data_IF_353842498068
#
_entry.id   IF_353842498068
#
_cell.length_a   1.000
_cell.length_b   1.000
_cell.length_c   1.000
_cell.angle_alpha   90.00
_cell.angle_beta   90.00
_cell.angle_gamma   90.00
#
_symmetry.space_group_name_H-M   'P 1'
#
loop_
_entity.id
_entity.type
_entity.pdbx_description
1 polymer ?
#
# COMPACT_ATOMS: atom_id res chain seq x y z
N UNK A 1 -34.72 15.91 14.60
CA UNK A 1 -33.10 15.61 14.63
C UNK A 1 -32.63 15.95 15.96
N UNK A 2 -33.26 16.76 17.11
CA UNK A 2 -32.89 16.64 18.08
C UNK A 2 -32.75 15.58 18.94
N UNK A 3 -33.77 14.73 18.67
CA UNK A 3 -34.17 13.52 19.68
C UNK A 3 -33.32 12.11 18.70
N UNK A 4 -32.84 12.38 17.17
CA UNK A 4 -32.36 11.40 16.73
C UNK A 4 -31.14 11.66 16.57
N UNK A 5 -30.20 12.95 17.00
CA UNK A 5 -29.13 13.38 17.56
C UNK A 5 -28.52 12.90 19.68
N UNK A 6 -30.00 12.55 19.68
CA UNK A 6 -30.21 12.16 21.90
C UNK A 6 -29.94 13.06 22.24
N UNK A 7 -30.05 14.27 21.84
CA UNK A 7 -29.95 15.61 22.46
C UNK A 7 -31.50 15.73 24.10
N UNK A 8 -32.47 14.98 23.22
CA UNK A 8 -33.38 15.34 24.14
C UNK A 8 -34.10 13.79 23.87
N UNK A 9 -34.72 13.15 25.40
CA UNK A 9 -34.93 12.04 25.21
C UNK A 9 -36.48 11.69 24.49
N UNK A 10 -36.26 10.12 23.67
CA UNK A 10 -37.24 10.17 23.12
C UNK A 10 -38.67 10.36 23.66
N UNK A 11 -39.63 10.62 22.71
CA UNK A 11 -40.89 10.99 23.44
C UNK A 11 -41.88 9.92 22.79
N UNK A 12 -41.37 8.71 21.70
CA UNK A 12 -42.51 7.76 21.47
C UNK A 12 -41.76 6.22 22.01
N UNK A 13 -42.21 5.41 22.19
CA UNK A 13 -42.50 4.06 22.03
C UNK A 13 -42.49 2.95 20.72
N UNK A 14 -42.54 3.36 19.50
CA UNK A 14 -42.66 3.29 18.69
C UNK A 14 -41.05 3.39 17.80
N UNK A 15 -40.65 1.89 17.19
CA UNK A 15 -39.44 1.86 16.32
C UNK A 15 -39.58 2.27 14.96
N UNK A 16 -39.88 3.77 14.62
CA UNK A 16 -39.69 4.70 13.83
C UNK A 16 -38.62 4.67 13.18
N UNK A 17 -37.72 4.08 12.39
CA UNK A 17 -36.83 4.02 11.50
C UNK A 17 -36.67 5.07 10.79
N UNK A 18 -37.57 5.83 10.67
CA UNK A 18 -37.43 7.43 10.28
C UNK A 18 -36.57 8.44 10.92
N UNK A 19 -36.06 8.52 11.71
CA UNK A 19 -35.18 9.40 12.69
C UNK A 19 -34.24 8.26 13.30
N UNK A 20 -33.06 7.81 12.33
CA UNK A 20 -31.87 7.26 12.85
C UNK A 20 -31.06 8.16 12.58
N UNK A 21 -30.10 8.47 13.13
CA UNK A 21 -28.89 9.14 13.73
C UNK A 21 -28.14 9.49 12.20
N UNK A 22 -28.16 8.16 11.09
CA UNK A 22 -27.74 8.46 9.55
C UNK A 22 -28.98 9.47 9.27
N UNK A 23 -30.18 9.63 9.02
CA UNK A 23 -30.96 10.34 8.36
C UNK A 23 -30.26 11.78 9.01
N UNK A 24 -30.39 11.55 10.51
CA UNK A 24 -30.42 13.24 10.70
C UNK A 24 -29.08 13.89 10.48
N UNK A 25 -27.81 13.14 10.52
CA UNK A 25 -26.72 13.93 9.43
C UNK A 25 -26.77 13.86 7.82
N UNK A 26 -27.76 12.93 7.35
CA UNK A 26 -28.22 13.64 6.10
C UNK A 26 -29.00 14.51 6.10
N UNK A 27 -30.34 15.04 6.42
CA UNK A 27 -30.85 15.98 6.98
C UNK A 27 -29.67 17.35 7.08
N UNK A 28 -29.15 17.33 8.15
CA UNK A 28 -28.05 18.24 8.19
C UNK A 28 -27.16 18.94 7.38
N UNK A 29 -26.52 17.78 6.28
CA UNK A 29 -26.13 18.10 5.02
C UNK A 29 -26.55 18.84 3.94
N UNK A 30 -28.22 18.99 4.39
CA UNK A 30 -29.12 20.35 3.18
C UNK A 30 -29.14 21.29 3.82
N UNK A 31 -28.34 21.69 5.01
CA UNK A 31 -28.79 23.09 6.08
C UNK A 31 -27.57 23.69 4.74
N UNK A 32 -27.64 25.15 4.41
CA UNK A 32 -26.85 26.12 4.28
C UNK A 32 -25.94 26.57 5.96
N UNK A 33 -26.14 26.06 6.85
CA UNK A 33 -25.84 27.06 8.08
C UNK A 33 -26.18 25.48 8.86
N UNK A 34 -25.32 25.32 9.64
CA UNK A 34 -25.43 23.90 10.50
C UNK A 34 -25.45 24.88 11.53
N UNK A 35 -27.40 24.64 12.36
CA UNK A 35 -27.86 25.30 13.59
C UNK A 35 -26.44 24.92 15.13
N UNK A 36 -25.98 25.72 15.89
CA UNK A 36 -24.94 25.76 17.04
C UNK A 36 -25.74 24.74 18.10
N UNK A 37 -26.40 24.29 18.06
CA UNK A 37 -26.69 23.53 19.22
C UNK A 37 -26.51 22.63 18.53
N UNK A 38 -26.36 21.65 17.25
CA UNK A 38 -26.35 20.27 16.81
C UNK A 38 -24.16 19.84 17.27
N UNK A 39 -23.42 21.52 17.02
CA UNK A 39 -22.14 21.06 17.16
C UNK A 39 -21.48 20.39 17.96
N UNK A 40 -21.74 20.47 18.93
CA UNK A 40 -20.91 19.50 19.84
C UNK A 40 -21.17 18.27 19.76
N UNK A 41 -22.83 17.66 19.25
CA UNK A 41 -22.85 16.48 19.02
C UNK A 41 -21.99 15.89 17.51
N UNK A 42 -22.37 16.95 16.84
CA UNK A 42 -21.72 16.64 15.38
C UNK A 42 -20.01 16.22 15.95
N UNK A 43 -19.77 16.88 16.54
CA UNK A 43 -17.98 17.32 16.87
C UNK A 43 -17.70 15.79 17.58
N UNK A 44 -18.54 15.26 18.50
CA UNK A 44 -18.70 14.53 19.06
C UNK A 44 -18.38 12.82 18.08
N UNK A 45 -19.20 12.98 17.56
CA UNK A 45 -19.19 11.88 16.10
C UNK A 45 -18.16 12.02 15.26
N UNK A 46 -17.88 13.35 14.80
CA UNK A 46 -16.97 13.44 14.25
C UNK A 46 -15.19 12.90 14.47
N UNK A 47 -15.46 12.70 16.11
CA UNK A 47 -13.73 12.22 16.92
C UNK A 47 -14.76 10.87 17.05
N UNK A 48 -15.51 10.36 17.00
CA UNK A 48 -15.93 8.97 17.78
C UNK A 48 -15.76 8.01 16.96
N UNK A 49 -15.05 6.94 17.45
CA UNK A 49 -14.63 5.51 16.80
C UNK A 49 -15.45 4.54 15.84
N UNK A 50 -16.90 4.93 15.89
CA UNK A 50 -17.78 5.25 14.47
C UNK A 50 -17.83 5.06 13.34
N UNK A 51 -16.62 4.93 12.36
CA UNK A 51 -16.61 5.41 11.39
C UNK A 51 -17.57 5.91 10.47
N UNK A 52 -18.51 4.72 10.09
CA UNK A 52 -19.88 5.18 9.10
C UNK A 52 -20.11 6.78 9.88
N UNK A 53 -20.34 7.16 10.89
CA UNK A 53 -20.88 8.48 11.26
C UNK A 53 -19.53 9.62 11.22
N UNK A 54 -18.51 9.15 11.53
CA UNK A 54 -17.53 9.89 11.88
C UNK A 54 -17.14 11.11 10.16
N UNK A 55 -16.97 10.45 9.12
CA UNK A 55 -16.75 10.88 7.90
C UNK A 55 -17.73 11.97 7.55
N UNK A 56 -19.02 11.66 7.53
CA UNK A 56 -20.38 12.31 7.24
C UNK A 56 -20.12 13.36 8.40
N UNK A 57 -19.82 13.40 9.28
CA UNK A 57 -19.95 14.42 10.79
C UNK A 57 -18.49 15.18 10.70
N UNK A 58 -17.45 14.77 9.95
CA UNK A 58 -16.41 15.62 9.89
C UNK A 58 -16.90 16.32 8.59
N UNK A 59 -17.40 16.33 7.33
CA UNK A 59 -17.97 17.37 6.32
C UNK A 59 -18.49 17.99 7.07
N UNK A 60 -19.42 18.03 8.03
CA UNK A 60 -20.37 18.64 8.41
C UNK A 60 -19.34 20.21 8.90
N UNK A 61 -18.15 19.49 10.25
CA UNK A 61 -17.70 20.53 10.57
C UNK A 61 -17.11 21.35 9.92
N UNK A 62 -16.16 20.97 8.47
CA UNK A 62 -15.43 21.08 7.50
C UNK A 62 -16.34 22.54 6.99
N UNK A 63 -17.60 22.26 6.59
CA UNK A 63 -18.31 23.57 6.77
C UNK A 63 -18.46 24.87 7.41
N UNK A 64 -17.56 24.83 8.88
CA UNK A 64 -18.04 25.63 9.62
C UNK A 64 -16.95 26.84 9.13
N UNK A 65 -16.78 27.40 9.64
CA UNK A 65 -16.02 29.00 9.87
C UNK A 65 -15.14 28.01 10.77
N UNK A 66 -13.64 28.28 10.32
CA UNK A 66 -12.29 28.15 11.23
C UNK A 66 -12.65 26.83 11.73
N UNK A 67 -12.72 25.74 10.79
CA UNK A 67 -12.84 24.53 11.57
C UNK A 67 -12.09 23.56 12.21
N UNK A 68 -10.61 23.89 12.05
CA UNK A 68 -9.37 23.72 13.02
C UNK A 68 -9.75 23.65 14.47
N UNK A 69 -10.34 25.00 14.55
CA UNK A 69 -10.33 25.46 15.84
C UNK A 69 -10.97 24.41 17.00
N UNK A 70 -12.30 23.45 16.40
CA UNK A 70 -13.27 22.71 16.53
C UNK A 70 -13.00 21.70 16.82
N UNK A 71 -12.13 21.27 15.69
CA UNK A 71 -10.68 19.96 15.76
C UNK A 71 -9.68 19.61 17.23
N UNK A 72 -9.24 21.00 17.37
CA UNK A 72 -8.22 21.02 18.23
C UNK A 72 -8.55 20.67 19.36
N UNK A 73 -10.65 20.44 19.61
CA UNK A 73 -10.62 20.25 21.01
C UNK A 73 -10.49 18.50 21.22
N UNK A 74 -10.54 17.80 20.23
CA UNK A 74 -10.35 16.40 19.84
C UNK A 74 -8.90 16.47 20.65
N UNK A 75 -7.97 17.65 20.39
CA UNK A 75 -6.78 17.28 20.76
C UNK A 75 -6.23 17.14 22.67
N UNK A 76 -7.26 17.78 23.29
CA UNK A 76 -7.42 17.85 24.75
C UNK A 76 -7.89 16.57 24.86
N UNK A 77 -8.98 15.63 24.35
CA UNK A 77 -9.37 14.79 24.76
C UNK A 77 -8.69 13.19 25.65
N UNK A 78 -9.46 13.15 26.35
CA UNK A 78 -8.78 12.18 27.12
C UNK A 78 -8.67 10.89 26.71
N UNK A 79 -9.59 10.46 25.43
CA UNK A 79 -9.87 9.26 24.68
C UNK A 79 -8.34 8.84 23.59
N UNK A 80 -7.44 8.67 23.76
CA UNK A 80 -6.22 7.98 22.76
C UNK A 80 -6.79 8.22 21.58
N UNK A 81 -7.93 7.90 20.96
CA UNK A 81 -8.45 7.30 19.61
C UNK A 81 -9.11 8.93 18.63
N UNK A 82 -10.02 9.97 20.28
CA UNK A 82 -10.41 11.11 19.64
C UNK A 82 -9.04 11.79 19.27
N UNK A 83 -7.67 11.90 20.24
CA UNK A 83 -6.78 12.50 20.20
C UNK A 83 -6.03 11.90 18.25
N UNK A 84 -5.62 10.82 18.49
CA UNK A 84 -5.41 10.02 16.73
C UNK A 84 -6.32 10.53 15.82
N UNK A 85 -7.44 10.81 15.75
CA UNK A 85 -8.29 11.24 14.96
C UNK A 85 -8.46 13.07 14.90
N UNK A 86 -8.35 13.47 15.51
CA UNK A 86 -8.38 15.01 15.47
C UNK A 86 -6.72 15.27 14.53
N UNK A 87 -5.25 14.73 15.36
CA UNK A 87 -4.12 15.23 14.60
C UNK A 87 -4.37 14.51 13.41
N UNK A 88 -4.94 13.35 12.75
CA UNK A 88 -5.03 13.15 11.14
C UNK A 88 -5.95 13.96 10.34
N UNK A 89 -6.71 14.46 11.12
CA UNK A 89 -7.86 15.18 10.23
C UNK A 89 -7.10 16.75 10.43
N UNK A 90 -6.80 17.36 11.33
CA UNK A 90 -5.90 18.79 11.09
C UNK A 90 -4.61 18.34 10.27
N UNK A 91 -4.02 17.33 10.03
CA UNK A 91 -3.09 17.22 8.84
C UNK A 91 -3.49 17.26 7.42
N UNK A 92 -4.62 16.20 7.02
CA UNK A 92 -5.23 15.81 5.92
C UNK A 92 -5.88 17.64 5.91
N UNK A 93 -6.79 18.31 6.35
CA UNK A 93 -7.24 19.20 6.25
C UNK A 93 -5.85 20.57 5.71
N UNK A 94 -4.30 20.31 6.04
CA UNK A 94 -3.36 21.05 5.72
C UNK A 94 -3.36 22.90 6.27
N UNK A 95 -3.85 22.32 7.03
CA UNK A 95 -4.02 23.98 7.77
C UNK A 95 -2.87 23.95 8.72
N UNK A 96 -2.02 25.25 8.55
CA UNK A 96 -1.09 25.59 9.35
C UNK A 96 -1.33 26.01 10.71
N UNK A 97 -2.32 26.53 10.84
CA UNK A 97 -3.19 27.24 12.10
C UNK A 97 -3.24 26.37 13.49
N UNK A 98 -3.04 24.86 12.86
CA UNK A 98 -2.53 23.86 13.88
C UNK A 98 -1.55 24.00 14.29
N UNK A 99 -0.46 24.57 13.76
CA UNK A 99 0.98 23.79 14.30
C UNK A 99 1.24 24.14 15.78
N UNK A 100 0.59 25.08 16.53
CA UNK A 100 1.23 25.46 17.56
C UNK A 100 0.21 24.38 19.00
N UNK A 101 -1.00 24.29 18.61
CA UNK A 101 -1.52 23.42 18.77
C UNK A 101 -1.18 21.71 18.95
N UNK A 102 -0.70 21.47 17.91
CA UNK A 102 0.60 19.80 18.03
C UNK A 102 1.12 19.99 18.83
N UNK A 103 2.46 21.56 18.87
CA UNK A 103 3.25 21.41 19.33
C UNK A 103 3.14 21.27 20.80
N UNK A 104 2.09 22.22 21.35
CA UNK A 104 1.71 21.69 22.42
C UNK A 104 1.32 20.64 23.42
N UNK A 105 1.01 19.92 22.76
CA UNK A 105 0.54 18.86 22.97
C UNK A 105 1.73 17.40 22.87
N UNK A 106 2.19 17.75 21.89
CA UNK A 106 3.59 16.99 21.64
C UNK A 106 4.34 17.08 23.09
N UNK A 107 4.56 18.30 23.82
CA UNK A 107 5.58 18.40 24.95
C UNK A 107 4.90 17.96 26.17
N UNK A 108 3.51 17.78 26.21
CA UNK A 108 2.39 16.79 26.98
C UNK A 108 2.03 15.41 27.14
N UNK A 109 2.14 14.70 25.94
CA UNK A 109 1.76 13.10 25.60
C UNK A 109 2.60 12.41 26.14
N UNK A 110 2.20 11.13 26.42
CA UNK A 110 3.01 10.24 27.00
C UNK A 110 2.87 9.28 26.13
N UNK A 111 1.61 9.25 25.25
CA UNK A 111 1.45 8.03 24.50
C UNK A 111 2.26 7.87 23.06
N UNK A 112 3.03 6.83 23.22
CA UNK A 112 3.43 6.81 22.09
C UNK A 112 3.12 7.13 20.64
N UNK A 113 2.26 6.21 20.29
CA UNK A 113 1.55 6.42 18.96
C UNK A 113 1.31 7.81 18.70
N UNK A 114 0.37 8.83 19.76
CA UNK A 114 0.07 9.97 19.35
C UNK A 114 1.26 10.79 18.92
N UNK A 115 2.11 10.30 20.11
CA UNK A 115 3.17 11.44 19.83
C UNK A 115 3.87 11.24 18.33
N UNK A 116 3.84 9.84 17.79
CA UNK A 116 4.70 9.25 16.56
C UNK A 116 3.94 10.26 15.58
N UNK A 117 2.32 10.23 15.55
CA UNK A 117 1.50 10.71 14.84
C UNK A 117 1.36 12.80 14.68
N UNK A 118 1.73 12.90 16.32
CA UNK A 118 2.43 14.69 15.90
C UNK A 118 3.40 14.36 15.77
N UNK A 119 4.77 13.60 15.64
CA UNK A 119 5.72 14.21 14.96
C UNK A 119 5.66 14.14 13.58
N UNK A 120 5.04 12.98 13.00
CA UNK A 120 4.44 13.09 11.46
C UNK A 120 3.86 14.44 10.97
N UNK A 121 2.97 14.74 11.93
CA UNK A 121 1.79 15.92 11.52
C UNK A 121 2.67 17.11 11.23
N UNK A 122 3.63 17.40 11.98
CA UNK A 122 4.73 18.83 12.40
C UNK A 122 5.57 18.17 11.00
N UNK A 123 5.94 17.43 11.00
CA UNK A 123 7.04 17.58 9.80
C UNK A 123 6.13 17.48 8.61
N UNK A 124 4.71 16.95 8.45
CA UNK A 124 3.92 17.82 6.80
C UNK A 124 3.91 19.08 6.81
N UNK A 125 3.93 19.53 8.23
CA UNK A 125 3.86 21.36 8.22
C UNK A 125 5.32 22.18 7.77
N UNK A 126 5.91 21.17 7.69
CA UNK A 126 7.54 21.27 7.38
C UNK A 126 8.04 21.50 9.00
N UNK A 127 7.45 21.67 9.94
CA UNK A 127 8.23 21.57 11.04
C UNK A 127 9.54 20.83 11.02
N UNK A 128 10.88 21.05 11.99
CA UNK A 128 12.02 20.35 12.16
C UNK A 128 11.88 19.55 13.02
N UNK A 129 12.00 18.04 12.44
CA UNK A 129 12.11 17.18 13.14
C UNK A 129 13.45 16.58 13.96
N UNK A 130 14.46 16.86 13.31
CA UNK A 130 15.64 16.85 13.42
C UNK A 130 16.02 16.02 14.59
N UNK A 131 15.96 16.68 15.75
CA UNK A 131 16.00 16.38 17.31
C UNK A 131 14.95 14.92 17.40
N UNK A 132 14.08 14.80 17.13
CA UNK A 132 13.63 13.33 16.90
C UNK A 132 14.16 11.95 16.11
N UNK A 133 15.40 12.44 15.30
CA UNK A 133 15.94 11.51 14.51
C UNK A 133 17.74 11.19 15.28
N UNK A 134 18.36 12.18 15.92
CA UNK A 134 19.31 11.91 16.55
C UNK A 134 19.62 10.93 17.25
N UNK A 135 20.81 9.82 17.03
CA UNK A 135 21.17 8.32 17.46
C UNK A 135 20.50 8.44 19.21
N UNK A 136 21.00 9.36 19.90
CA UNK A 136 21.28 9.49 21.25
C UNK A 136 19.96 9.70 21.81
N UNK A 137 18.96 10.56 21.30
CA UNK A 137 17.35 10.27 21.19
C UNK A 137 16.85 9.28 20.72
N UNK A 138 16.90 8.76 20.17
CA UNK A 138 16.49 7.20 19.32
C UNK A 138 16.57 6.41 20.39
N UNK A 139 18.02 6.32 20.90
CA UNK A 139 18.21 4.90 21.75
C UNK A 139 17.37 5.71 23.31
N UNK A 140 17.04 6.88 23.71
CA UNK A 140 16.51 6.95 25.23
C UNK A 140 15.02 6.36 24.60
N UNK A 141 14.43 7.19 23.77
CA UNK A 141 12.87 6.77 22.98
C UNK A 141 12.42 5.08 23.55
N UNK A 142 13.65 4.53 22.52
CA UNK A 142 13.62 3.18 22.55
C UNK A 142 13.64 2.24 24.39
N UNK A 143 14.47 2.80 24.82
CA UNK A 143 14.64 2.41 26.57
C UNK A 143 13.55 2.51 27.43
N UNK A 144 13.34 3.74 26.80
CA UNK A 144 11.43 4.10 27.85
C UNK A 144 9.76 3.52 26.57
N UNK A 145 10.08 3.27 25.52
CA UNK A 145 9.46 2.69 25.05
C UNK A 145 9.41 0.97 25.35
N UNK A 146 10.35 0.82 25.35
CA UNK A 146 10.62 -0.62 26.03
C UNK A 146 10.36 -1.30 27.08
N UNK A 147 10.56 -0.49 28.03
CA UNK A 147 9.92 -0.66 29.53
C UNK A 147 8.42 -1.41 29.53
N UNK A 148 7.32 -0.29 28.59
CA UNK A 148 6.37 -0.67 28.24
C UNK A 148 6.17 -1.54 27.77
N UNK A 149 4.65 -2.28 28.22
CA UNK A 149 4.62 -4.05 27.56
C UNK A 149 4.74 -3.91 25.94
N UNK A 150 5.63 -5.02 25.91
CA UNK A 150 5.83 -5.58 24.49
C UNK A 150 4.34 -5.93 23.90
N UNK A 151 3.68 -5.56 22.84
CA UNK A 151 2.21 -6.35 22.43
C UNK A 151 2.42 -8.29 22.48
N UNK A 152 1.46 -8.30 23.14
CA UNK A 152 1.04 -9.86 23.55
C UNK A 152 1.72 -11.04 22.02
N UNK A 153 0.69 -9.97 20.84
CA UNK A 153 0.94 -10.50 19.62
C UNK A 153 2.45 -10.98 18.66
N UNK A 154 3.58 -9.72 19.96
CA UNK A 154 4.91 -10.17 19.32
C UNK A 154 5.51 -11.25 20.24
N UNK A 155 4.67 -11.58 20.92
CA UNK A 155 5.19 -12.96 21.70
C UNK A 155 6.11 -14.10 21.17
N UNK A 156 5.84 -14.10 19.16
CA UNK A 156 6.54 -15.13 18.74
C UNK A 156 7.80 -14.80 18.36
N UNK A 157 7.94 -13.55 17.82
CA UNK A 157 9.31 -12.44 17.30
C UNK A 157 10.17 -13.01 17.61
N UNK A 158 11.14 -13.53 17.34
CA UNK A 158 12.75 -13.10 17.72
C UNK A 158 13.59 -12.17 17.51
N UNK A 159 13.85 -11.27 18.25
CA UNK A 159 14.29 -9.94 17.87
C UNK A 159 15.86 -10.48 17.86
N UNK A 160 16.10 -11.15 18.56
CA UNK A 160 17.43 -11.80 18.36
C UNK A 160 17.86 -12.24 17.14
N UNK A 161 16.78 -12.52 16.32
CA UNK A 161 17.34 -12.77 14.83
C UNK A 161 17.62 -11.66 13.71
N UNK A 162 17.32 -10.60 14.24
CA UNK A 162 17.04 -9.45 13.71
C UNK A 162 18.98 -9.14 13.05
N UNK A 163 19.21 -9.31 11.67
CA UNK A 163 20.19 -8.80 11.61
C UNK A 163 20.77 -7.74 11.90
N UNK A 164 22.44 -7.90 11.89
CA UNK A 164 22.76 -6.87 12.91
C UNK A 164 23.00 -5.28 11.54
N UNK A 165 22.57 -4.20 12.11
CA UNK A 165 22.11 -3.22 11.20
C UNK A 165 23.23 -1.92 11.35
N UNK A 166 23.81 -1.44 10.53
CA UNK A 166 24.34 -0.31 10.03
C UNK A 166 23.91 1.46 10.27
N UNK A 167 24.21 2.52 10.44
CA UNK A 167 23.66 3.72 9.92
C UNK A 167 23.98 3.93 8.78
N UNK A 168 24.56 5.25 7.94
CA UNK A 168 24.99 5.73 6.84
C UNK A 168 26.18 5.85 7.07
N UNK A 169 26.53 6.60 8.34
CA UNK A 169 28.26 6.61 8.79
C UNK A 169 28.70 5.18 9.08
N UNK A 170 28.55 3.98 8.72
CA UNK A 170 28.58 2.98 9.20
C UNK A 170 29.38 2.02 10.39
N UNK A 171 28.43 2.76 11.71
CA UNK A 171 28.21 2.62 13.16
C UNK A 171 27.02 1.66 13.02
N UNK A 172 27.24 0.50 14.03
CA UNK A 172 26.70 0.12 14.19
C UNK A 172 25.26 0.47 14.85
N UNK A 173 23.81 -0.42 14.60
CA UNK A 173 22.95 0.69 15.58
C UNK A 173 22.58 -0.84 16.61
N UNK A 174 22.26 0.37 18.05
CA UNK A 174 22.09 -0.19 19.18
C UNK A 174 20.76 -1.38 18.74
N UNK A 175 20.91 -2.63 19.11
CA UNK A 175 19.70 -3.27 18.51
C UNK A 175 18.16 -2.71 19.31
N UNK A 176 18.59 -2.29 20.75
CA UNK A 176 17.28 -1.89 21.04
C UNK A 176 16.22 -0.70 20.37
N UNK A 177 17.14 -0.06 19.55
CA UNK A 177 16.63 0.96 18.88
C UNK A 177 15.42 0.38 17.73
N UNK A 178 16.03 -0.84 16.80
CA UNK A 178 15.52 -1.36 15.85
C UNK A 178 14.02 -2.27 16.89
N UNK A 179 14.86 -2.65 17.68
CA UNK A 179 13.41 -3.72 18.87
C UNK A 179 12.15 -2.40 18.91
N UNK A 180 12.40 -1.53 19.23
CA UNK A 180 11.84 -0.61 19.43
C UNK A 180 10.85 0.09 18.36
N UNK A 181 11.68 -0.06 17.57
CA UNK A 181 11.01 0.67 15.88
C UNK A 181 9.77 -0.55 14.89
N UNK A 182 10.14 -2.06 15.47
CA UNK A 182 9.10 -3.20 15.52
C UNK A 182 8.02 -2.65 16.44
N UNK A 183 8.45 -2.66 17.25
CA UNK A 183 7.18 -2.42 18.36
C UNK A 183 6.32 -1.33 17.59
N UNK A 184 6.99 -0.30 18.04
CA UNK A 184 6.14 1.01 17.71
C UNK A 184 5.33 0.71 16.31
N UNK A 185 5.60 0.29 15.18
CA UNK A 185 5.34 -0.53 14.12
C UNK A 185 4.06 -0.76 14.35
N UNK A 186 4.13 -1.92 15.08
CA UNK A 186 3.25 -2.87 14.99
C UNK A 186 2.18 -1.87 16.08
N UNK A 187 2.52 -1.02 17.09
CA UNK A 187 1.14 -0.38 17.72
C UNK A 187 1.05 0.85 16.67
N UNK A 188 1.62 1.08 15.88
CA UNK A 188 0.20 2.10 14.89
C UNK A 188 -0.30 1.52 13.75
N UNK A 189 -0.11 -0.01 13.54
CA UNK A 189 -0.97 -0.72 12.64
C UNK A 189 -1.16 -0.26 10.89
N UNK A 190 0.10 0.61 10.47
CA UNK A 190 -0.06 1.07 9.38
C UNK A 190 0.91 0.55 8.60
N UNK A 191 0.65 -0.49 7.81
CA UNK A 191 1.20 -1.23 7.13
C UNK A 191 1.91 -0.75 6.21
N UNK A 192 1.21 0.54 5.51
CA UNK A 192 2.53 1.50 4.46
C UNK A 192 3.14 2.24 4.78
N UNK A 193 3.42 2.35 6.58
CA UNK A 193 4.34 3.03 7.56
C UNK A 193 4.10 4.52 7.79
N UNK A 194 4.54 5.52 7.93
CA UNK A 194 4.55 6.85 7.99
C UNK A 194 5.42 7.31 8.08
N UNK A 195 5.50 9.04 7.77
CA UNK A 195 7.28 9.36 7.05
C UNK A 195 8.37 9.25 8.29
N UNK A 196 7.94 9.20 9.61
CA UNK A 196 8.26 9.19 10.55
C UNK A 196 9.15 7.83 10.66
N UNK A 197 8.37 7.15 10.23
CA UNK A 197 8.88 5.32 10.64
C UNK A 197 9.72 5.37 8.95
N UNK A 198 9.57 6.13 7.92
CA UNK A 198 10.36 6.09 6.80
C UNK A 198 11.87 6.90 6.96
N UNK A 199 11.59 8.06 7.74
CA UNK A 199 13.19 8.63 8.80
C UNK A 199 13.41 7.67 8.96
N UNK A 200 13.09 7.07 10.04
CA UNK A 200 13.43 5.72 10.91
C UNK A 200 14.47 5.03 10.08
N UNK A 201 13.63 4.19 8.88
CA UNK A 201 14.72 3.51 8.12
C UNK A 201 15.45 4.37 7.32
N UNK A 202 15.65 5.37 6.69
CA UNK A 202 16.24 6.29 6.39
C UNK A 202 17.73 6.59 6.76
N UNK A 203 17.98 6.77 8.00
CA UNK A 203 19.01 6.69 8.96
C UNK A 203 20.02 5.93 8.68
N UNK A 204 19.49 4.57 8.59
CA UNK A 204 20.09 3.28 7.98
C UNK A 204 20.84 3.14 6.49
N UNK A 205 22.43 2.76 6.63
CA UNK A 205 22.81 2.32 5.45
C UNK A 205 21.54 1.39 4.46
N UNK A 206 21.83 1.53 2.73
CA UNK A 206 21.16 1.30 2.00
C UNK A 206 20.96 -0.10 2.32
N UNK A 207 22.07 -1.02 2.20
CA UNK A 207 22.49 -2.39 2.71
C UNK A 207 21.74 -3.09 4.20
N UNK A 208 21.32 -2.30 4.75
CA UNK A 208 20.99 -2.96 6.42
C UNK A 208 19.23 -2.32 6.07
N UNK A 209 18.92 -1.33 5.48
CA UNK A 209 17.57 -1.05 5.24
C UNK A 209 16.64 -1.94 4.25
N UNK A 210 17.53 -2.61 3.21
CA UNK A 210 16.94 -4.25 1.96
C UNK A 210 17.34 -5.13 3.39
N UNK A 211 17.96 -4.97 4.19
CA UNK A 211 18.28 -6.47 4.71
C UNK A 211 16.85 -6.26 5.88
N UNK A 212 16.79 -5.48 6.86
CA UNK A 212 15.48 -5.46 7.45
C UNK A 212 14.19 -5.35 6.41
N UNK A 213 14.24 -4.93 5.41
CA UNK A 213 13.16 -4.94 5.24
C UNK A 213 12.77 -6.39 4.42
N UNK A 214 13.51 -7.43 4.27
CA UNK A 214 13.52 -8.66 3.38
C UNK A 214 13.51 -9.39 4.75
N UNK A 215 13.97 -9.31 5.69
CA UNK A 215 14.16 -10.07 6.98
C UNK A 215 12.44 -9.86 7.75
N UNK A 216 11.86 -8.60 7.75
CA UNK A 216 10.75 -8.82 8.25
C UNK A 216 9.30 -9.30 7.40
N UNK A 217 9.48 -8.93 6.04
CA UNK A 217 8.76 -9.67 5.13
C UNK A 217 8.47 -11.00 5.17
N UNK A 218 9.68 -11.97 5.11
CA UNK A 218 9.66 -13.13 5.38
C UNK A 218 9.03 -13.63 6.43
N UNK A 219 9.67 -13.14 7.67
CA UNK A 219 8.92 -13.50 8.81
C UNK A 219 7.23 -13.09 8.92
N UNK A 220 7.29 -12.04 8.18
CA UNK A 220 5.16 -11.92 8.72
C UNK A 220 4.59 -13.22 7.65
N UNK A 221 5.68 -13.49 6.92
CA UNK A 221 4.75 -14.37 6.01
C UNK A 221 5.01 -15.79 6.55
N UNK A 222 6.17 -15.90 6.70
CA UNK A 222 6.37 -17.52 7.88
C UNK A 222 5.08 -17.18 8.77
N UNK A 223 4.92 -16.32 9.61
CA UNK A 223 4.28 -16.58 11.03
C UNK A 223 2.55 -16.56 10.56
N UNK A 224 2.39 -16.03 9.53
CA UNK A 224 1.48 -16.04 8.60
C UNK A 224 0.70 -17.71 8.03
N UNK A 225 1.76 -18.65 7.50
CA UNK A 225 1.70 -19.94 6.98
C UNK A 225 2.31 -21.01 7.59
N UNK A 226 3.17 -20.48 8.42
CA UNK A 226 3.61 -21.62 8.77
C UNK A 226 3.72 -22.23 10.27
N UNK A 227 3.18 -21.00 10.67
CA UNK A 227 2.76 -21.68 12.61
C UNK A 227 1.29 -21.73 12.23
N UNK A 228 1.40 -23.36 13.19
CA UNK A 228 -0.07 -23.67 13.35
C UNK A 228 -0.59 -22.79 14.39
N UNK A 229 -1.87 -22.66 14.30
CA UNK A 229 -2.71 -21.96 15.50
C UNK A 229 -3.04 -22.86 16.48
N UNK A 230 -2.54 -22.56 18.15
CA UNK A 230 -3.13 -23.07 19.05
C UNK A 230 -4.55 -23.10 19.30
N UNK A 231 -5.67 -22.38 18.45
CA UNK A 231 -6.76 -22.67 18.69
C UNK A 231 -7.29 -23.34 17.50
N UNK A 232 -8.33 -24.59 18.10
CA UNK A 232 -8.46 -26.00 17.10
C UNK A 232 -10.34 -25.41 16.49
N UNK A 233 -10.54 -25.25 15.16
CA UNK A 233 -11.46 -25.19 14.83
C UNK A 233 -12.34 -26.72 14.57
N UNK A 234 -13.65 -26.71 15.06
CA UNK A 234 -13.96 -27.71 15.20
C UNK A 234 -15.59 -28.05 13.76
N UNK A 235 -15.18 -29.10 12.98
CA UNK A 235 -16.15 -28.92 12.00
C UNK A 235 -17.48 -29.77 12.63
N UNK A 236 -18.57 -29.31 11.93
CA UNK A 236 -19.89 -29.63 12.77
C UNK A 236 -19.82 -31.79 12.30
N UNK A 237 -19.09 -32.42 11.15
CA UNK A 237 -18.82 -33.32 11.79
C UNK A 237 -18.08 -34.03 12.71
N UNK A 238 -17.54 -32.94 13.60
CA UNK A 238 -16.88 -33.54 14.74
C UNK A 238 -15.42 -33.64 14.90
N UNK A 239 -14.78 -33.44 13.78
CA UNK A 239 -13.32 -33.30 13.66
C UNK A 239 -12.56 -31.33 13.72
N UNK A 240 -11.55 -31.62 14.08
CA UNK A 240 -10.78 -30.67 14.56
C UNK A 240 -9.75 -30.23 13.57
N UNK A 241 -9.43 -29.45 13.32
CA UNK A 241 -8.55 -29.28 12.88
C UNK A 241 -7.54 -27.83 12.85
N UNK A 242 -6.40 -27.55 13.49
CA UNK A 242 -5.63 -26.21 13.78
C UNK A 242 -5.96 -25.61 12.22
N UNK A 243 -6.28 -23.82 13.41
CA UNK A 243 -6.40 -23.13 11.89
C UNK A 243 -4.92 -22.33 11.68
N UNK A 244 -4.67 -21.91 10.49
CA UNK A 244 -3.57 -21.69 10.35
C UNK A 244 -3.31 -20.43 11.38
N UNK A 245 -2.37 -19.68 11.90
CA UNK A 245 -2.62 -18.32 12.77
C UNK A 245 -2.32 -17.59 11.34
N UNK A 246 -2.44 -16.23 11.89
CA UNK A 246 -2.73 -14.70 11.21
C UNK A 246 -2.05 -13.52 11.63
N UNK A 247 -0.85 -13.02 10.96
CA UNK A 247 -0.08 -12.25 11.37
C UNK A 247 -0.99 -10.60 10.69
N UNK A 248 -2.13 -10.65 10.43
CA UNK A 248 -2.52 -9.47 10.16
C UNK A 248 -2.87 -8.65 11.45
N UNK A 249 -2.72 -9.04 12.75
CA UNK A 249 -2.54 -7.90 13.79
C UNK A 249 -1.65 -7.54 14.11
N UNK A 250 -0.10 -8.15 13.71
CA UNK A 250 1.55 -7.64 13.03
C UNK A 250 1.45 -6.65 12.21
N UNK A 251 0.73 -6.62 11.31
CA UNK A 251 0.54 -5.86 9.68
C UNK A 251 1.61 -4.69 9.83
N UNK A 252 1.26 -3.91 11.25
CA UNK A 252 1.80 -2.31 11.44
C UNK A 252 3.83 -2.95 11.18
N UNK A 253 3.94 -3.92 11.26
CA UNK A 253 6.08 -4.10 11.06
C UNK A 253 5.67 -4.22 9.71
N UNK A 254 5.57 -4.13 8.63
CA UNK A 254 4.99 -4.18 7.35
C UNK A 254 5.31 -2.58 6.54
N UNK A 255 5.08 -1.86 7.52
CA UNK A 255 5.90 0.00 7.72
C UNK A 255 6.86 0.28 7.97
N UNK A 256 8.02 -1.13 7.85
CA UNK A 256 9.24 -0.32 8.27
C UNK A 256 9.81 -1.42 6.54
N UNK A 257 8.98 -2.03 5.72
CA UNK A 257 9.35 -2.33 4.50
C UNK A 257 9.84 -1.69 3.17
N UNK A 258 9.42 -0.83 3.33
CA UNK A 258 9.14 0.43 1.97
C UNK A 258 10.40 0.42 1.31
N UNK A 259 11.67 0.08 1.62
CA UNK A 259 12.75 0.20 1.16
C UNK A 259 13.53 -1.32 0.28
N UNK A 260 12.38 -1.78 0.45
CA UNK A 260 12.45 -3.31 -0.03
C UNK A 260 12.85 -3.12 -1.56
N UNK A 261 13.58 -3.90 -2.29
CA UNK A 261 13.90 -4.34 -3.62
C UNK A 261 12.81 -4.66 -4.40
N UNK A 262 12.18 -4.57 -5.81
CA UNK A 262 10.69 -5.05 -5.91
C UNK A 262 11.79 -6.50 -6.45
N UNK A 263 12.82 -6.91 -6.96
CA UNK A 263 13.13 -8.70 -7.56
C UNK A 263 13.25 -9.18 -6.03
N UNK A 264 13.10 -8.47 -5.08
CA UNK A 264 13.12 -9.52 -3.87
C UNK A 264 11.67 -9.66 -3.53
N UNK A 265 10.77 -8.77 -3.38
CA UNK A 265 9.26 -8.41 -2.83
C UNK A 265 8.61 -8.91 -3.38
N UNK A 266 8.60 -9.10 -4.46
CA UNK A 266 7.47 -9.45 -6.11
C UNK A 266 7.35 -11.05 -6.68
N UNK A 267 8.41 -11.71 -6.05
CA UNK A 267 8.56 -13.13 -6.28
C UNK A 267 7.89 -13.65 -4.86
N UNK A 268 8.03 -12.87 -3.91
CA UNK A 268 7.63 -13.53 -2.49
C UNK A 268 5.80 -13.22 -2.66
N UNK A 269 5.54 -12.07 -2.50
CA UNK A 269 4.06 -11.66 -2.82
C UNK A 269 3.51 -12.39 -3.53
N UNK A 270 4.29 -12.95 -4.63
CA UNK A 270 3.07 -13.76 -5.87
C UNK A 270 3.22 -15.28 -5.71
N UNK A 271 4.12 -15.73 -4.75
CA UNK A 271 4.01 -17.01 -4.13
C UNK A 271 3.16 -16.97 -3.05
N UNK A 272 2.76 -15.97 -2.29
CA UNK A 272 2.05 -16.29 -1.41
C UNK A 272 0.46 -15.73 -1.59
N UNK A 273 0.08 -15.17 -2.64
CA UNK A 273 -0.99 -14.38 -3.40
C UNK A 273 -1.76 -15.48 -4.33
N UNK A 274 -1.38 -16.58 -4.73
CA UNK A 274 -1.48 -17.58 -5.83
C UNK A 274 -1.69 -18.49 -4.56
N UNK A 275 -0.74 -18.88 -3.30
CA UNK A 275 -0.88 -20.09 -2.52
C UNK A 275 -1.89 -19.66 -1.57
N UNK A 276 -2.23 -18.34 -0.93
CA UNK A 276 -3.08 -18.04 0.06
C UNK A 276 -3.92 -16.86 -0.66
N UNK A 277 -4.70 -17.08 -1.88
CA UNK A 277 -5.51 -16.15 -2.16
C UNK A 277 -7.08 -15.83 -1.23
N UNK A 278 -7.44 -16.47 -0.40
CA UNK A 278 -8.19 -16.10 0.75
C UNK A 278 -8.15 -15.22 1.77
N UNK A 279 -6.42 -14.89 1.98
CA UNK A 279 -6.24 -14.05 2.97
C UNK A 279 -5.67 -12.61 2.60
N UNK A 280 -6.95 -12.41 2.14
CA UNK A 280 -7.71 -10.87 1.78
C UNK A 280 -6.85 -9.75 2.19
N UNK A 281 -6.75 -9.61 3.64
CA UNK A 281 -6.69 -8.81 4.56
C UNK A 281 -4.65 -8.46 4.88
N UNK A 282 -4.22 -10.03 4.84
CA UNK A 282 -2.86 -9.68 4.38
C UNK A 282 -1.92 -9.46 2.90
N UNK A 283 -3.05 -9.39 2.01
CA UNK A 283 -2.46 -9.31 0.66
C UNK A 283 -2.82 -8.00 0.84
N UNK A 284 -4.12 -7.19 1.17
CA UNK A 284 -3.81 -5.61 1.33
C UNK A 284 -2.91 -5.03 2.28
N UNK A 285 -2.51 -5.75 2.94
CA UNK A 285 -1.58 -5.06 4.05
C UNK A 285 0.11 -5.27 3.58
N UNK A 286 0.31 -6.24 2.72
CA UNK A 286 1.46 -6.68 2.32
C UNK A 286 2.04 -5.44 0.63
N UNK A 287 0.62 -5.60 0.09
CA UNK A 287 0.87 -4.37 -1.23
C UNK A 287 0.41 -2.82 -0.70
N UNK A 288 0.09 -2.42 0.30
CA UNK A 288 0.13 -1.01 1.16
C UNK A 288 1.27 -0.77 1.47
N UNK A 289 2.28 -1.47 1.83
CA UNK A 289 3.47 -1.51 2.22
C UNK A 289 4.23 -1.52 1.02
N UNK A 290 4.11 -2.20 -0.06
CA UNK A 290 5.38 -2.09 -0.83
C UNK A 290 4.69 -0.93 -2.03
N UNK A 291 3.88 -0.80 -1.46
CA UNK A 291 3.09 0.93 -2.37
C UNK A 291 4.00 2.17 -2.06
N UNK A 292 4.03 2.22 -0.53
CA UNK A 292 5.12 3.33 -0.42
C UNK A 292 6.64 3.16 -1.15
N UNK A 293 7.14 2.45 -2.08
CA UNK A 293 8.29 2.16 -2.66
C UNK A 293 7.94 2.94 -3.88
N UNK A 294 9.14 3.58 -4.68
CA UNK A 294 9.21 3.75 -5.63
C UNK A 294 10.02 2.87 -7.11
N UNK A 295 10.22 1.40 -6.83
CA UNK A 295 10.89 0.56 -7.46
C UNK A 295 10.03 0.22 -8.34
N UNK A 296 10.32 0.55 -9.66
CA UNK A 296 10.13 0.31 -10.97
C UNK A 296 8.54 -1.48 -11.12
N UNK A 297 9.92 -2.21 -10.68
CA UNK A 297 9.65 -3.69 -10.41
C UNK A 297 7.77 -3.93 -9.63
N UNK A 298 8.14 -2.93 -8.71
CA UNK A 298 6.58 -3.59 -7.18
C UNK A 298 5.73 -2.32 -8.45
N UNK A 299 6.37 -1.11 -8.98
CA UNK A 299 5.15 -0.39 -10.10
C UNK A 299 4.06 -1.11 -10.83
N UNK A 300 5.06 -1.72 -11.64
CA UNK A 300 4.56 -2.71 -12.71
C UNK A 300 3.72 -3.88 -12.15
N UNK A 301 4.28 -4.54 -10.83
CA UNK A 301 3.56 -5.61 -9.93
C UNK A 301 2.26 -5.17 -9.65
N UNK A 302 1.95 -3.85 -8.85
CA UNK A 302 0.87 -2.97 -8.42
C UNK A 302 -0.11 -3.32 -9.84
N UNK A 303 0.00 -2.87 -10.96
CA UNK A 303 -0.60 -2.37 -12.15
C UNK A 303 -1.25 -3.82 -12.45
N UNK A 304 -0.23 -5.05 -12.28
CA UNK A 304 -0.90 -6.28 -13.13
C UNK A 304 -1.72 -6.94 -11.91
N UNK A 305 -1.80 -6.62 -10.29
CA UNK A 305 -2.67 -6.83 -9.80
C UNK A 305 -4.04 -6.06 -10.29
N UNK A 306 -3.88 -4.61 -10.14
CA UNK A 306 -4.83 -3.88 -10.46
C UNK A 306 -5.84 -3.86 -11.63
N UNK A 307 -5.50 -4.55 -13.05
CA UNK A 307 -6.13 -5.56 -13.71
C UNK A 307 -6.54 -6.79 -13.93
N UNK A 308 -5.62 -7.82 -13.12
CA UNK A 308 -5.88 -8.99 -13.61
C UNK A 308 -6.30 -9.77 -12.31
N UNK A 309 -5.48 -9.47 -10.98
CA UNK A 309 -5.86 -10.20 -9.69
C UNK A 309 -7.61 -10.48 -9.57
N UNK A 310 -7.96 -11.84 -9.15
CA UNK A 310 -9.17 -11.98 -8.82
C UNK A 310 -9.90 -11.93 -8.33
N UNK A 311 -9.60 -10.99 -7.28
CA UNK A 311 -10.36 -10.24 -5.96
C UNK A 311 -10.87 -8.78 -6.26
N UNK A 312 -11.67 -8.11 -6.97
CA UNK A 312 -12.15 -6.85 -6.84
C UNK A 312 -11.96 -6.07 -5.98
N UNK A 313 -11.68 -5.73 -4.69
CA UNK A 313 -11.27 -5.13 -3.22
C UNK A 313 -9.86 -4.87 -3.67
N UNK A 314 -8.79 -6.18 -3.50
CA UNK A 314 -6.99 -6.30 -4.40
C UNK A 314 -6.89 -5.23 -5.68
N UNK A 315 -7.66 -5.15 -6.35
CA UNK A 315 -7.71 -4.41 -7.31
C UNK A 315 -7.69 -3.39 -7.29
N UNK A 316 -8.78 -2.86 -6.52
CA UNK A 316 -9.24 -1.07 -6.04
C UNK A 316 -8.13 -0.73 -5.29
N UNK A 317 -7.93 -1.23 -4.20
CA UNK A 317 -6.33 -1.17 -3.52
C UNK A 317 -5.18 -0.92 -4.25
N UNK A 318 -4.82 -1.96 -5.02
CA UNK A 318 -3.73 -1.40 -5.87
C UNK A 318 -4.26 -0.18 -6.95
N UNK A 319 -4.92 0.22 -7.57
CA UNK A 319 -5.46 1.02 -8.45
C UNK A 319 -5.30 2.38 -7.29
N UNK A 320 -5.24 2.54 -6.06
CA UNK A 320 -5.22 3.37 -5.61
C UNK A 320 -4.19 3.69 -5.43
N UNK A 321 -3.08 2.61 -5.10
CA UNK A 321 -1.60 2.61 -4.75
C UNK A 321 -0.90 3.24 -5.72
N UNK A 322 -1.17 3.13 -7.31
CA UNK A 322 -0.83 3.58 -8.17
C UNK A 322 -0.77 4.86 -8.32
N UNK A 323 -2.32 5.28 -8.08
CA UNK A 323 -2.75 6.68 -8.30
C UNK A 323 -1.84 7.58 -6.73
N UNK A 324 -1.69 7.03 -6.03
CA UNK A 324 -0.48 7.54 -4.91
C UNK A 324 0.30 7.70 -5.10
N UNK A 325 1.15 6.68 -6.29
CA UNK A 325 2.41 6.48 -6.39
C UNK A 325 2.85 7.80 -7.36
N UNK A 326 2.03 8.33 -8.22
CA UNK A 326 2.05 9.33 -9.27
C UNK A 326 1.87 10.68 -8.93
N UNK A 327 1.10 10.51 -8.14
CA UNK A 327 1.00 11.77 -7.03
C UNK A 327 2.22 12.28 -6.09
N UNK A 328 2.46 11.29 -5.38
CA UNK A 328 3.95 11.44 -4.48
C UNK A 328 5.24 11.98 -5.30
N UNK A 329 5.35 11.51 -6.66
CA UNK A 329 6.05 11.74 -7.74
C UNK A 329 6.17 13.17 -8.63
N UNK A 330 4.67 13.32 -8.19
CA UNK A 330 4.41 14.57 -9.19
C UNK A 330 4.51 14.23 -11.10
N UNK A 331 4.32 12.72 -11.23
CA UNK A 331 3.84 12.43 -12.82
C UNK A 331 2.80 13.05 -13.04
N UNK A 332 2.81 12.98 -14.38
CA UNK A 332 1.78 13.28 -15.33
C UNK A 332 0.74 12.15 -15.59
N UNK A 333 -0.02 12.00 -15.87
CA UNK A 333 -0.70 11.12 -16.43
C UNK A 333 0.01 10.18 -17.59
N UNK A 334 0.62 10.85 -18.54
CA UNK A 334 1.26 10.72 -19.74
C UNK A 334 2.75 10.11 -18.98
N UNK A 335 4.00 10.97 -18.36
CA UNK A 335 4.68 9.72 -17.15
C UNK A 335 4.53 8.63 -16.83
N UNK A 336 2.93 8.57 -16.10
CA UNK A 336 2.42 6.92 -15.24
C UNK A 336 2.07 5.95 -15.98
N UNK A 337 1.33 6.84 -17.74
CA UNK A 337 1.47 5.99 -18.68
C UNK A 337 2.62 4.89 -19.08
N UNK A 338 3.85 5.77 -19.53
CA UNK A 338 4.83 5.34 -19.91
C UNK A 338 5.64 4.08 -19.17
N UNK A 339 5.19 4.69 -17.47
CA UNK A 339 6.02 3.71 -16.70
C UNK A 339 5.14 2.48 -15.92
N UNK A 340 3.75 2.28 -16.46
CA UNK A 340 2.78 1.65 -16.78
C UNK A 340 2.58 0.61 -17.68
N UNK A 341 3.12 0.51 -18.60
CA UNK A 341 3.07 -0.10 -20.10
C UNK A 341 2.55 -1.58 -19.71
N UNK A 342 1.80 -2.30 -20.08
CA UNK A 342 1.68 -4.05 -19.80
C UNK A 342 2.88 -5.07 -20.32
N UNK A 343 3.09 -5.51 -20.02
CA UNK A 343 3.86 -7.01 -20.46
C UNK A 343 3.00 -7.82 -21.03
N UNK A 344 1.88 -8.07 -21.36
CA UNK A 344 0.85 -8.83 -21.31
C UNK A 344 1.39 -10.13 -20.80
N UNK A 345 2.18 -10.35 -19.33
CA UNK A 345 2.78 -11.47 -18.82
C UNK A 345 4.30 -11.81 -19.73
N UNK A 346 4.69 -10.91 -20.71
CA UNK A 346 6.37 -10.96 -20.81
C UNK A 346 7.06 -10.81 -19.92
N UNK A 347 8.07 -11.42 -19.73
CA UNK A 347 9.19 -11.41 -18.68
C UNK A 347 10.28 -10.15 -19.33
N UNK A 348 10.98 -9.59 -19.05
CA UNK A 348 11.87 -8.53 -19.49
C UNK A 348 12.54 -9.20 -20.60
N UNK A 349 12.85 -10.47 -20.70
CA UNK A 349 13.47 -11.39 -21.93
C UNK A 349 12.51 -11.77 -23.18
N UNK A 350 11.41 -10.92 -22.63
CA UNK A 350 10.19 -11.09 -23.91
C UNK A 350 9.78 -12.04 -23.87
N UNK A 351 9.63 -12.86 -22.77
CA UNK A 351 9.45 -14.61 -22.79
C UNK A 351 7.89 -14.91 -21.84
N UNK A 352 6.88 -15.21 -22.29
CA UNK A 352 5.70 -15.51 -21.28
C UNK A 352 6.42 -17.49 -21.44
N UNK A 353 5.88 -17.51 -20.31
CA UNK A 353 6.44 -19.11 -19.84
C UNK A 353 4.88 -19.45 -19.37
N UNK A 354 4.56 -20.46 -20.04
CA UNK A 354 3.78 -21.51 -19.82
C UNK A 354 3.52 -22.70 -19.09
N UNK A 355 3.23 -23.22 -18.10
CA UNK A 355 3.77 -24.26 -17.17
C UNK A 355 2.56 -24.93 -17.26
N UNK A 356 2.96 -26.34 -17.28
CA UNK A 356 2.13 -27.62 -17.02
C UNK A 356 2.16 -28.43 -16.22
N UNK A 357 3.43 -28.13 -15.15
CA UNK A 357 4.04 -28.94 -14.01
C UNK A 357 5.28 -29.00 -14.55
N UNK A 358 5.09 -30.86 -15.16
CA UNK A 358 6.36 -31.23 -15.37
C UNK A 358 6.89 -30.65 -16.99
N UNK A 359 5.91 -29.83 -17.58
CA UNK A 359 6.17 -29.54 -19.03
C UNK A 359 6.35 -27.93 -18.74
N UNK A 360 7.42 -27.15 -19.53
CA UNK A 360 7.23 -25.69 -19.67
C UNK A 360 6.94 -25.34 -20.77
N UNK A 361 5.75 -24.66 -21.43
CA UNK A 361 6.27 -24.35 -22.96
C UNK A 361 6.39 -22.82 -22.75
N UNK A 362 6.78 -22.28 -23.68
CA UNK A 362 7.01 -20.78 -24.08
C UNK A 362 6.18 -19.22 -24.94
N UNK A 363 6.23 -18.84 -25.21
CA UNK A 363 5.75 -17.53 -26.48
C UNK A 363 6.69 -16.36 -26.54
N UNK A 364 6.76 -16.04 -27.55
CA UNK A 364 7.69 -14.58 -27.55
C UNK A 364 6.40 -14.36 -28.86
N UNK A 365 6.77 -12.29 -28.85
CA UNK A 365 5.91 -11.44 -29.75
C UNK A 365 7.11 -11.73 -31.29
N UNK A 366 6.91 -11.78 -32.04
CA UNK A 366 6.78 -11.86 -33.37
C UNK A 366 6.76 -10.51 -34.11
N UNK A 367 7.54 -10.49 -35.54
CA UNK A 367 7.15 -8.83 -36.31
C UNK A 367 5.82 -8.84 -36.56
N UNK A 368 5.12 -9.85 -36.35
CA UNK A 368 3.63 -9.66 -36.50
C UNK A 368 2.58 -8.77 -35.39
N UNK A 369 3.76 -8.92 -34.22
CA UNK A 369 2.85 -8.35 -32.85
C UNK A 369 2.14 -9.42 -32.60
N UNK A 370 2.25 -10.77 -32.88
CA UNK A 370 1.44 -11.80 -31.98
C UNK A 370 2.13 -12.98 -31.42
N UNK A 371 1.64 -13.47 -30.27
CA UNK A 371 2.21 -14.71 -29.85
C UNK A 371 2.52 -16.17 -30.75
N UNK A 372 4.02 -16.57 -30.75
CA UNK A 372 4.57 -17.83 -31.55
C UNK A 372 4.68 -18.51 -30.03
N UNK A 373 4.45 -20.00 -30.24
CA UNK A 373 4.72 -20.68 -28.82
C UNK A 373 5.37 -21.50 -29.71
N UNK A 374 6.40 -22.28 -28.61
CA UNK A 374 7.99 -23.12 -28.40
C UNK A 374 7.41 -24.26 -27.61
N UNK A 375 7.57 -25.39 -27.59
CA UNK A 375 7.57 -26.43 -27.17
C UNK A 375 9.01 -26.70 -25.96
N UNK A 376 8.85 -27.76 -25.42
CA UNK A 376 10.04 -27.43 -24.05
C UNK A 376 11.31 -27.71 -25.08
N UNK A 377 11.76 -27.86 -26.95
CA UNK A 377 12.66 -28.48 -27.12
C UNK A 377 12.55 -26.79 -27.77
N UNK A 378 12.13 -25.59 -27.71
CA UNK A 378 12.40 -24.47 -28.49
C UNK A 378 11.84 -24.46 -29.80
N UNK A 379 10.76 -25.49 -30.21
CA UNK A 379 10.50 -25.52 -31.66
C UNK A 379 8.95 -24.90 -31.73
N UNK A 380 8.85 -24.39 -32.93
CA UNK A 380 7.40 -23.63 -32.97
C UNK A 380 5.97 -24.69 -32.55
N UNK A 381 5.14 -24.24 -32.06
CA UNK A 381 3.91 -24.87 -32.16
C UNK A 381 2.57 -24.32 -32.31
N UNK A 382 2.32 -25.06 -33.15
CA UNK A 382 0.70 -23.96 -33.51
C UNK A 382 -0.57 -23.51 -32.50
N UNK A 383 -0.23 -24.92 -31.19
CA UNK A 383 -1.11 -24.57 -30.18
C UNK A 383 -0.58 -25.32 -29.31
N UNK A 384 -1.02 -25.14 -27.59
CA UNK A 384 -0.48 -25.65 -26.59
C UNK A 384 -1.36 -27.27 -26.58
N UNK A 385 -0.29 -27.94 -26.61
CA UNK A 385 -0.17 -29.27 -26.57
C UNK A 385 -1.73 -30.12 -25.63
N UNK A 386 -1.70 -31.36 -25.91
CA UNK A 386 -2.85 -31.97 -25.46
C UNK A 386 -2.33 -32.41 -23.42
N UNK A 387 -2.74 -32.45 -22.68
CA UNK A 387 -2.55 -33.10 -21.55
C UNK A 387 -2.09 -34.37 -21.78
N UNK A 388 -0.84 -34.40 -20.60
CA UNK A 388 -0.50 -36.02 -20.54
C UNK A 388 -1.18 -36.48 -19.22
N UNK A 389 -0.69 -37.58 -18.59
CA UNK A 389 -1.18 -38.52 -17.33
C UNK A 389 -0.47 -37.79 -16.56
N UNK A 390 0.93 -37.25 -16.30
CA UNK A 390 1.60 -36.46 -15.34
C UNK A 390 1.67 -34.95 -15.33
N UNK A 391 0.84 -34.80 -16.41
CA UNK A 391 0.77 -32.64 -16.39
C UNK A 391 -0.13 -32.69 -15.58
N UNK A 392 -0.07 -31.27 -14.59
CA UNK A 392 -1.12 -30.95 -13.70
C UNK A 392 -2.33 -30.41 -13.97
N UNK A 393 -3.32 -31.10 -14.16
CA UNK A 393 -4.81 -30.68 -14.35
C UNK A 393 -5.48 -29.23 -14.35
N UNK A 394 -4.66 -29.11 -13.12
CA UNK A 394 -5.35 -27.60 -12.56
C UNK A 394 -4.64 -26.34 -13.42
N UNK A 395 -2.98 -26.52 -13.39
CA UNK A 395 -2.13 -26.37 -13.59
C UNK A 395 -2.34 -25.83 -15.38
N UNK A 396 -2.92 -26.76 -16.22
CA UNK A 396 -2.83 -26.59 -17.49
C UNK A 396 -3.78 -25.83 -18.04
N UNK A 397 -5.56 -26.26 -16.83
CA UNK A 397 -6.54 -25.08 -17.00
C UNK A 397 -6.28 -23.76 -16.67
N UNK A 398 -5.15 -23.28 -15.98
CA UNK A 398 -4.89 -21.34 -15.22
C UNK A 398 -3.91 -21.57 -16.49
N UNK A 399 -2.76 -21.97 -17.30
CA UNK A 399 -2.30 -22.06 -18.46
C UNK A 399 -2.71 -21.42 -19.48
N UNK A 400 -3.63 -22.30 -19.84
CA UNK A 400 -4.85 -22.46 -20.64
C UNK A 400 -5.47 -20.65 -20.78
N UNK A 401 -5.98 -20.58 -19.76
CA UNK A 401 -6.59 -18.96 -19.68
C UNK A 401 -6.25 -17.88 -18.98
N UNK A 402 -5.06 -18.25 -18.94
CA UNK A 402 -3.68 -17.17 -18.63
C UNK A 402 -3.10 -17.10 -20.45
N UNK A 403 -2.75 -17.70 -21.00
CA UNK A 403 -2.84 -17.41 -22.37
C UNK A 403 -3.44 -16.65 -22.99
N UNK A 404 -4.74 -17.45 -22.97
CA UNK A 404 -5.93 -16.47 -23.65
C UNK A 404 -6.26 -15.36 -23.26
N UNK A 405 -5.97 -15.12 -21.88
CA UNK A 405 -6.03 -13.76 -21.65
C UNK A 405 -5.11 -12.63 -21.92
N UNK A 406 -3.49 -13.37 -21.66
CA UNK A 406 -2.39 -12.89 -22.53
C UNK A 406 -2.11 -12.31 -23.89
N UNK A 407 -3.37 -13.24 -24.90
CA UNK A 407 -3.24 -12.90 -26.09
C UNK A 407 -4.20 -11.33 -26.32
N UNK A 408 -5.13 -11.48 -25.27
CA UNK A 408 -6.08 -10.57 -25.66
C UNK A 408 -5.81 -9.31 -25.36
N UNK A 409 -4.78 -9.04 -23.97
CA UNK A 409 -3.85 -7.81 -23.41
C UNK A 409 -3.24 -7.56 -24.43
N UNK A 410 -2.20 -8.23 -25.18
CA UNK A 410 -1.24 -7.97 -25.92
C UNK A 410 -1.69 -7.38 -27.42
N UNK A 411 -3.23 -7.59 -27.95
CA UNK A 411 -3.81 -6.69 -28.82
C UNK A 411 -4.77 -5.46 -28.43
N UNK A 412 -4.80 -5.48 -27.33
CA UNK A 412 -4.96 -4.03 -26.80
C UNK A 412 -4.05 -3.24 -25.71
N UNK A 413 -2.77 -3.96 -25.59
CA UNK A 413 -1.36 -2.75 -25.74
C UNK A 413 -1.00 -2.13 -26.63
N UNK A 414 -1.05 -3.16 -27.88
CA UNK A 414 -0.77 -2.79 -29.14
C UNK A 414 -1.55 -1.35 -29.67
N UNK A 415 -3.06 -1.73 -29.84
CA UNK A 415 -3.96 -0.69 -30.30
C UNK A 415 -3.52 0.49 -29.28
N UNK A 416 -3.62 0.67 -27.82
CA UNK A 416 -3.59 1.73 -27.04
C UNK A 416 -2.30 2.08 -26.96
N UNK A 417 -1.18 1.65 -27.42
CA UNK A 417 0.22 2.46 -27.54
C UNK A 417 0.59 2.78 -28.54
N UNK A 418 0.02 2.62 -29.96
CA UNK A 418 -0.27 2.71 -31.25
C UNK A 418 -0.97 4.12 -31.49
N UNK A 419 -1.72 4.29 -30.56
CA UNK A 419 -2.28 5.57 -30.93
C UNK A 419 -1.74 6.33 -29.79
N UNK A 420 -1.11 6.40 -28.57
CA UNK A 420 -0.57 6.79 -27.45
C UNK A 420 0.62 7.60 -28.56
N UNK A 421 1.80 6.75 -29.24
CA UNK A 421 2.60 6.97 -30.01
C UNK A 421 2.17 7.88 -31.13
N UNK A 422 1.33 7.43 -31.60
CA UNK A 422 0.76 8.90 -32.76
C UNK A 422 -0.03 10.07 -32.36
N UNK A 423 -0.62 10.48 -31.27
CA UNK A 423 -0.30 11.36 -30.38
C UNK A 423 0.52 12.13 -30.11
N UNK A 424 1.57 11.24 -29.45
CA UNK A 424 2.85 12.05 -29.42
C UNK A 424 3.77 12.54 -30.15
N UNK A 425 3.82 11.88 -31.09
CA UNK A 425 4.04 12.53 -32.67
C UNK A 425 3.53 13.59 -33.23
N UNK A 426 2.41 13.62 -32.82
CA UNK A 426 1.54 14.48 -33.40
C UNK A 426 1.79 16.19 -32.48
N UNK A 427 2.02 16.25 -31.29
CA UNK A 427 2.51 17.04 -30.17
C UNK A 427 3.62 17.13 -30.06
N UNK A 428 4.50 16.26 -30.57
CA UNK A 428 6.29 16.80 -31.07
C UNK A 428 6.71 16.09 -29.46
N UNK A 429 6.36 14.84 -28.81
CA UNK A 429 6.44 14.83 -27.02
C UNK A 429 7.75 14.20 -27.43
N UNK A 430 8.62 14.54 -25.90
CA UNK A 430 9.76 14.26 -26.08
C UNK A 430 10.00 13.71 -24.64
N UNK A 431 11.02 12.59 -24.57
CA UNK A 431 11.34 12.25 -23.14
C UNK A 431 12.92 11.68 -22.74
N UNK A 432 13.12 12.19 -21.41
CA UNK A 432 14.74 12.28 -21.12
C UNK A 432 15.10 10.92 -21.93
N UNK A 433 16.16 10.65 -22.09
CA UNK A 433 16.68 9.57 -22.63
C UNK A 433 16.73 8.28 -21.58
N UNK A 434 17.34 8.45 -19.89
CA UNK A 434 17.02 7.66 -18.94
C UNK A 434 15.43 7.47 -18.82
N UNK A 435 14.29 7.93 -19.57
CA UNK A 435 12.77 7.47 -19.02
C UNK A 435 12.15 6.43 -20.33
N UNK A 436 12.88 6.92 -21.71
CA UNK A 436 12.91 6.54 -22.58
C UNK A 436 13.19 4.97 -22.73
N UNK A 437 14.56 4.75 -22.21
CA UNK A 437 15.35 3.80 -22.29
C UNK A 437 14.78 3.05 -21.29
N UNK A 438 14.61 3.55 -19.75
CA UNK A 438 13.93 2.09 -18.69
C UNK A 438 12.56 1.92 -19.01
N UNK A 439 11.43 2.96 -19.54
CA UNK A 439 10.13 2.30 -20.07
C UNK A 439 9.58 1.86 -21.19
N UNK A 440 10.35 2.45 -22.27
CA UNK A 440 9.95 2.13 -23.55
C UNK A 440 10.67 1.08 -24.51
N UNK A 441 11.69 1.39 -24.28
CA UNK A 441 13.13 0.46 -24.72
C UNK A 441 13.09 -1.45 -24.21
N UNK A 442 13.06 -1.24 -22.64
CA UNK A 442 12.65 -2.18 -22.22
C UNK A 442 11.96 -3.29 -21.82
N UNK A 443 10.76 -2.64 -22.21
CA UNK A 443 9.31 -3.18 -22.77
C UNK A 443 9.49 -3.97 -23.58
N UNK A 444 9.20 -5.61 -23.50
CA UNK A 444 9.14 -6.36 -25.01
C UNK A 444 7.94 -5.66 -25.67
N UNK A 445 7.05 -4.97 -25.60
CA UNK A 445 6.01 -5.19 -26.74
C UNK A 445 6.13 -3.75 -27.26
N UNK A 446 6.67 -2.79 -26.29
CA UNK A 446 6.86 -1.28 -26.64
C UNK A 446 8.16 -0.96 -27.55
N UNK A 447 9.35 -2.27 -27.20
CA UNK A 447 10.74 -2.33 -27.92
C UNK A 447 10.25 -2.45 -29.42
N UNK A 448 9.24 -3.60 -29.99
CA UNK A 448 8.82 -4.10 -30.69
C UNK A 448 7.53 -3.21 -31.75
N UNK A 449 6.81 -2.22 -31.19
CA UNK A 449 6.75 -1.09 -31.96
C UNK A 449 7.69 -0.01 -32.10
N UNK A 450 8.22 0.26 -31.13
CA UNK A 450 9.44 1.39 -31.31
C UNK A 450 10.33 1.24 -32.57
N UNK A 451 10.57 -0.33 -32.49
CA UNK A 451 11.60 -0.68 -33.76
C UNK A 451 11.16 0.02 -35.49
N UNK A 452 9.66 0.06 -35.25
CA UNK A 452 9.11 0.72 -36.82
C UNK A 452 8.67 1.89 -36.72
N UNK A 453 9.18 2.72 -35.85
CA UNK A 453 9.38 4.21 -35.44
C UNK A 453 10.72 4.86 -35.98
N UNK A 454 10.63 5.92 -36.42
CA UNK A 454 12.24 6.68 -36.65
C UNK A 454 12.31 7.71 -35.60
N UNK A 455 13.04 7.46 -34.81
CA UNK A 455 13.29 8.23 -33.67
C UNK A 455 14.57 9.71 -33.73
N UNK A 456 14.53 10.66 -33.52
CA UNK A 456 15.38 11.45 -32.70
C UNK A 456 15.79 11.55 -32.07
N UNK A 457 17.30 12.52 -31.30
CA UNK A 457 17.61 13.06 -30.81
C UNK A 457 17.79 14.44 -30.43
N UNK A 458 17.86 14.58 -29.46
CA UNK A 458 17.93 16.14 -29.40
C UNK A 458 19.02 16.27 -28.10
N UNK A 459 20.01 17.26 -28.57
CA UNK A 459 21.47 17.29 -27.94
C UNK A 459 21.94 19.28 -27.76
N UNK A 460 21.71 20.18 -26.99
CA UNK A 460 21.82 21.28 -27.00
C UNK A 460 21.04 21.55 -28.15
N UNK A 461 19.48 21.58 -27.77
CA UNK A 461 18.83 22.18 -28.97
C UNK A 461 19.03 21.72 -30.59
N UNK A 462 19.67 20.71 -30.46
CA UNK A 462 19.90 20.26 -31.90
C UNK A 462 19.70 18.96 -32.28
N UNK A 463 19.25 18.59 -33.19
CA UNK A 463 17.96 17.44 -33.48
C UNK A 463 19.99 16.62 -34.14
N UNK A 464 20.65 15.39 -33.61
CA UNK A 464 21.51 14.42 -34.04
C UNK A 464 20.67 13.27 -34.81
#
# INVERSE_FOLDING_TARGET
LAEALQLIPSQSNTNNDFFSLENAIRVLKTYPVIPSQFIPKILQLALGDIQIYRFDAQELIEKLPEPHLFIQEGLTSKKKNARVIAINWLTELNNHDAVPALVALLKTENDEVVRTLLITALEHFGEDISDFLDPLTLLAEAEIGLKNKIPDNLSWFDFNAVPQLTWKNGKVVEPKIIQWWIVLAVKLKLPAGNTLLHNYINLLSLKSQQALAQFLLIKFITQDVDTPSEDKVYLSSGLSYSAPMSAIKEKGMLGLIFAIEGYIAVPLLRNYMRDHYERRAQIEAMIDAIGASNDPIIIQFLLSISRRYRAASIQAKARQLITQIAQRNNWTEDELADRTIPTAGLDDSGVLTLDYGERTFTAKINDKLQFVLFNTEGKVIKALPVPRVNDDSTLIKETKKYFTSSKKELKQIIESQTLRLYEAMCIQRQWLSADWQEFLQTNPIMHKLMERLIWQEIKDDKVI
#
